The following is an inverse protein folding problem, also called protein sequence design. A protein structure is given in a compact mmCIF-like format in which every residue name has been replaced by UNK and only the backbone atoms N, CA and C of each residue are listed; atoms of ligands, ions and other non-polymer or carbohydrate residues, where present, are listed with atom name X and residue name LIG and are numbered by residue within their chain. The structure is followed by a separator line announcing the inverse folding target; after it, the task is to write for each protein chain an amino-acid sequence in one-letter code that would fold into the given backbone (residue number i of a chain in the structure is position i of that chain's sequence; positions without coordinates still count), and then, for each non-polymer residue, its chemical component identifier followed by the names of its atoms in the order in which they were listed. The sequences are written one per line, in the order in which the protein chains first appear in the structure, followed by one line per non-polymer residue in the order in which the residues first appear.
data_IF_304454314865
#
_entry.id   IF_304454314865
#
_cell.length_a   1.000
_cell.length_b   1.000
_cell.length_c   1.000
_cell.angle_alpha   90.00
_cell.angle_beta   90.00
_cell.angle_gamma   90.00
#
_symmetry.space_group_name_H-M   'P 1'
#
loop_
_entity.id
_entity.type
_entity.pdbx_description
1 polymer ?
#
# COMPACT_ATOMS: atom_id res chain seq x y z
N UNK A 1 11.17 22.35 -2.45
CA UNK A 1 11.88 21.00 -2.00
C UNK A 1 13.22 21.26 -2.64
N UNK A 2 13.82 21.44 -3.93
CA UNK A 2 15.49 21.07 -4.15
C UNK A 2 16.22 21.78 -3.45
N UNK A 3 15.44 23.22 -4.10
CA UNK A 3 16.31 24.58 -3.27
C UNK A 3 16.92 23.89 -1.75
N UNK A 4 15.77 23.53 -0.99
CA UNK A 4 15.92 23.35 0.14
C UNK A 4 16.98 21.88 0.63
N UNK A 5 17.46 21.37 -0.21
CA UNK A 5 17.69 19.86 -0.90
C UNK A 5 17.18 18.79 -0.16
N UNK A 6 15.80 18.82 0.02
CA UNK A 6 14.89 17.84 0.47
C UNK A 6 14.77 18.30 2.15
N UNK A 7 15.52 19.13 3.19
CA UNK A 7 15.47 19.49 4.50
C UNK A 7 14.47 20.01 4.56
N UNK A 8 13.94 20.39 5.89
CA UNK A 8 12.95 21.60 6.65
C UNK A 8 11.81 22.31 5.47
N UNK A 9 11.70 20.92 4.89
CA UNK A 9 10.45 21.39 4.12
C UNK A 9 9.30 22.11 4.58
N UNK A 10 8.96 23.09 4.11
CA UNK A 10 7.49 23.69 4.10
C UNK A 10 6.62 22.70 3.42
N UNK A 11 5.20 22.48 4.71
CA UNK A 11 4.10 21.41 3.98
C UNK A 11 3.01 22.15 3.97
N UNK A 12 2.07 22.01 3.03
CA UNK A 12 0.76 22.60 2.71
C UNK A 12 -0.40 23.44 3.94
N UNK A 13 0.21 21.97 4.80
CA UNK A 13 -0.77 22.18 6.00
C UNK A 13 0.62 21.90 7.05
N UNK A 14 0.71 22.90 8.54
CA UNK A 14 2.04 22.72 9.08
C UNK A 14 1.79 21.82 10.61
N UNK A 15 0.77 21.39 10.32
CA UNK A 15 0.36 20.47 12.04
C UNK A 15 -0.39 19.22 11.10
N UNK A 16 -0.59 18.30 12.12
CA UNK A 16 -1.06 17.14 12.25
C UNK A 16 -2.63 17.08 12.49
N UNK A 17 -3.75 17.55 11.52
CA UNK A 17 -4.69 17.95 11.85
C UNK A 17 -5.68 16.69 10.58
N UNK A 18 -5.86 15.88 10.90
CA UNK A 18 -6.85 14.75 10.38
C UNK A 18 -8.05 15.38 10.96
N UNK A 19 -9.08 15.32 10.10
CA UNK A 19 -10.44 15.10 10.32
C UNK A 19 -10.87 16.96 10.93
N UNK A 20 -9.78 17.61 10.87
CA UNK A 20 -10.35 19.11 10.95
C UNK A 20 -11.01 20.11 10.28
N UNK A 21 -11.84 20.26 10.58
CA UNK A 21 -13.07 20.93 9.52
C UNK A 21 -12.09 22.05 8.70
N UNK A 22 -11.31 23.09 9.26
CA UNK A 22 -10.29 24.25 9.14
C UNK A 22 -9.23 23.58 8.32
N UNK A 23 -8.84 22.34 8.50
CA UNK A 23 -8.10 21.69 7.71
C UNK A 23 -8.42 21.38 6.34
N UNK A 24 -9.23 21.30 5.62
CA UNK A 24 -9.95 21.01 4.07
C UNK A 24 -9.77 22.00 3.65
N UNK A 25 -10.13 23.25 4.50
CA UNK A 25 -10.37 24.61 3.58
C UNK A 25 -8.80 25.22 3.21
N UNK A 26 -7.62 25.22 3.33
CA UNK A 26 -6.33 25.65 3.52
C UNK A 26 -5.71 24.92 2.68
N UNK A 27 -6.23 23.58 2.07
CA UNK A 27 -4.97 22.78 0.70
C UNK A 27 -6.29 23.15 -0.07
N UNK A 28 -7.84 23.00 0.48
CA UNK A 28 -8.71 23.55 -1.08
C UNK A 28 -8.44 24.18 -1.83
N UNK A 29 -7.87 25.48 -2.12
CA UNK A 29 -7.68 26.04 -3.56
C UNK A 29 -7.08 24.80 -4.38
N UNK A 30 -5.92 23.94 -3.89
CA UNK A 30 -5.16 23.16 -4.60
C UNK A 30 -6.16 21.38 -5.31
N UNK A 31 -6.71 21.05 -3.96
CA UNK A 31 -7.45 19.69 -3.73
C UNK A 31 -8.46 20.34 -5.47
N UNK A 32 -9.49 20.98 -4.82
CA UNK A 32 -10.44 21.43 -5.83
C UNK A 32 -9.80 21.28 -7.28
N UNK A 33 -8.28 22.35 -8.22
CA UNK A 33 -8.03 22.21 -8.54
C UNK A 33 -7.52 20.84 -9.35
N UNK A 34 -7.14 19.80 -8.38
CA UNK A 34 -6.73 17.93 -8.30
C UNK A 34 -7.87 17.45 -8.92
N UNK A 35 -9.12 17.59 -7.90
CA UNK A 35 -10.56 17.02 -8.05
C UNK A 35 -11.55 17.70 -9.39
N UNK A 36 -11.10 18.62 -10.12
CA UNK A 36 -11.99 19.34 -11.27
C UNK A 36 -10.81 18.92 -12.42
N UNK A 37 -9.15 18.75 -12.49
CA UNK A 37 -8.46 18.80 -13.61
C UNK A 37 -8.47 17.09 -13.58
N UNK A 38 -9.10 15.56 -12.51
CA UNK A 38 -9.17 14.08 -12.43
C UNK A 38 -10.65 14.22 -13.05
N UNK A 39 -11.71 14.53 -12.84
CA UNK A 39 -13.09 15.04 -13.71
C UNK A 39 -12.74 14.85 -14.65
N UNK A 40 -12.23 16.02 -15.32
CA UNK A 40 -12.12 16.16 -16.92
C UNK A 40 -11.29 15.44 -17.38
N UNK A 41 -10.80 14.48 -17.24
CA UNK A 41 -9.68 13.68 -17.75
C UNK A 41 -10.43 12.07 -17.34
N UNK A 42 -11.70 11.99 -16.95
CA UNK A 42 -12.55 11.06 -16.61
C UNK A 42 -12.82 10.44 -15.65
N UNK A 43 -11.56 10.72 -14.24
CA UNK A 43 -11.59 9.79 -13.69
C UNK A 43 -12.19 10.35 -12.05
N UNK A 44 -13.47 9.50 -11.84
CA UNK A 44 -13.96 10.58 -10.50
C UNK A 44 -13.69 9.72 -9.80
N UNK A 45 -13.30 10.65 -8.47
CA UNK A 45 -12.77 10.32 -6.75
C UNK A 45 -14.59 10.16 -6.29
N UNK A 46 -14.19 8.66 -5.36
CA UNK A 46 -15.11 8.52 -4.59
C UNK A 46 -14.87 9.73 -3.36
N UNK A 47 -14.11 9.86 -2.76
CA UNK A 47 -13.91 10.95 -1.64
C UNK A 47 -11.99 11.50 -1.83
N UNK A 48 -11.88 12.58 -1.46
CA UNK A 48 -11.08 12.99 -0.96
C UNK A 48 -10.87 14.09 0.30
N UNK A 49 -10.06 13.61 1.06
CA UNK A 49 -9.44 14.18 2.45
C UNK A 49 -7.89 14.58 2.93
N UNK A 50 -8.17 15.96 3.48
CA UNK A 50 -6.41 15.67 4.43
C UNK A 50 -6.24 14.28 5.02
N UNK A 51 -5.01 13.94 4.90
CA UNK A 51 -4.81 12.96 5.99
C UNK A 51 -4.15 13.08 7.44
N UNK A 52 -3.32 11.85 8.68
CA UNK A 52 -3.14 12.52 9.28
C UNK A 52 -1.52 13.52 9.82
N UNK A 53 -0.95 13.15 8.27
CA UNK A 53 0.01 14.04 8.39
C UNK A 53 0.36 15.25 8.10
N UNK A 54 1.37 16.31 8.25
CA UNK A 54 1.21 17.80 7.47
C UNK A 54 0.88 18.20 6.08
N UNK A 55 0.03 18.39 4.90
CA UNK A 55 -0.01 18.33 3.95
C UNK A 55 -0.28 16.99 3.11
N UNK A 56 -0.44 16.00 4.18
CA UNK A 56 -0.73 14.74 3.72
C UNK A 56 -2.24 14.82 2.99
N UNK A 57 -2.66 14.14 1.75
CA UNK A 57 -3.90 14.09 1.22
C UNK A 57 -4.10 12.43 0.93
N UNK A 58 -5.26 11.91 0.76
CA UNK A 58 -6.41 11.18 0.77
C UNK A 58 -6.65 11.00 -0.16
N UNK A 59 -6.72 9.90 -1.32
CA UNK A 59 -7.63 10.31 -2.56
C UNK A 59 -8.54 8.69 -2.86
N UNK A 60 -9.54 8.34 -2.80
CA UNK A 60 -10.48 7.00 -3.32
C UNK A 60 -10.84 7.25 -4.09
N UNK A 61 -10.71 5.93 -4.74
CA UNK A 61 -11.39 5.47 -6.20
C UNK A 61 -12.56 4.95 -6.37
N UNK A 62 -13.38 5.03 -6.99
CA UNK A 62 -14.43 4.27 -7.30
C UNK A 62 -13.86 2.06 -7.56
N UNK A 63 -14.33 1.18 -7.02
CA UNK A 63 -13.60 0.55 -7.58
C UNK A 63 -13.79 0.38 -9.15
N UNK A 64 -12.72 -0.50 -9.46
CA UNK A 64 -13.16 -0.92 -11.13
C UNK A 64 -12.32 -1.95 -11.31
N UNK A 65 -12.21 -2.94 -12.77
CA UNK A 65 -11.63 -3.18 -13.35
C UNK A 65 -9.58 -3.60 -13.31
N UNK A 66 -9.43 -4.42 -12.40
CA UNK A 66 -8.13 -4.22 -12.15
C UNK A 66 -6.88 -3.39 -12.88
N UNK A 67 -7.07 -3.76 -14.69
CA UNK A 67 -6.18 -2.82 -15.89
C UNK A 67 -7.16 -1.29 -15.58
N UNK A 68 -7.62 -1.36 -15.58
CA UNK A 68 -8.30 0.45 -15.52
C UNK A 68 -7.86 0.81 -14.09
N UNK A 69 -7.97 0.19 -13.28
CA UNK A 69 -7.72 0.92 -11.72
C UNK A 69 -5.87 1.19 -11.73
N UNK A 70 -5.22 0.65 -12.05
CA UNK A 70 -3.80 0.79 -12.65
C UNK A 70 -3.41 1.45 -13.12
N UNK A 71 -4.47 1.64 -14.68
CA UNK A 71 -3.82 2.87 -15.32
C UNK A 71 -4.74 4.09 -14.91
N UNK A 72 -5.57 4.39 -14.33
CA UNK A 72 -5.90 5.59 -13.29
C UNK A 72 -5.07 6.02 -12.44
N UNK A 73 -4.17 4.60 -11.45
CA UNK A 73 -3.71 5.08 -10.43
C UNK A 73 -2.21 5.56 -11.20
N UNK A 74 -1.65 5.28 -11.87
CA UNK A 74 -0.77 6.22 -13.14
C UNK A 74 -1.03 7.29 -12.92
N UNK A 75 -1.98 7.85 -13.91
CA UNK A 75 -2.47 8.94 -14.54
C UNK A 75 -2.50 9.52 -13.49
N UNK A 76 -3.60 9.56 -12.25
CA UNK A 76 -3.61 10.53 -10.90
C UNK A 76 -1.99 10.58 -10.46
N UNK A 77 -1.62 9.75 -10.30
CA UNK A 77 -0.31 10.10 -9.52
C UNK A 77 0.70 11.59 -10.70
N UNK A 78 0.77 11.04 -12.39
CA UNK A 78 1.02 12.06 -12.90
C UNK A 78 0.87 13.24 -13.24
N UNK A 79 -0.89 13.48 -13.22
CA UNK A 79 -2.07 14.43 -12.96
C UNK A 79 -1.55 15.30 -11.98
N UNK A 80 -1.23 14.76 -10.64
CA UNK A 80 -0.98 15.27 -9.47
C UNK A 80 0.55 16.40 -9.34
N UNK A 81 1.27 15.37 -9.69
CA UNK A 81 2.91 16.11 -9.71
C UNK A 81 3.04 17.07 -10.52
N UNK A 82 2.16 17.03 -11.97
CA UNK A 82 2.03 18.06 -13.19
C UNK A 82 0.95 19.40 -12.01
N UNK A 83 -0.07 19.19 -11.91
CA UNK A 83 -0.83 20.51 -11.14
C UNK A 83 -0.27 20.74 -9.98
N UNK A 84 0.82 20.51 -9.37
CA UNK A 84 1.61 20.43 -8.14
C UNK A 84 2.73 21.67 -8.46
N UNK A 85 3.54 21.01 -9.66
CA UNK A 85 4.53 21.94 -10.47
C UNK A 85 3.76 23.23 -10.87
N UNK A 86 2.72 23.39 -11.61
CA UNK A 86 1.87 24.20 -12.02
C UNK A 86 1.68 25.14 -10.58
N UNK A 87 1.24 24.83 -9.89
CA UNK A 87 1.12 25.45 -8.35
C UNK A 87 1.99 26.08 -7.93
N UNK A 88 2.91 25.53 -7.90
CA UNK A 88 4.41 25.82 -7.24
C UNK A 88 5.14 24.98 -6.14
N UNK A 89 4.06 24.02 -6.06
CA UNK A 89 4.17 22.86 -4.94
C UNK A 89 5.03 21.72 -5.33
N UNK A 90 5.40 20.71 -4.69
CA UNK A 90 5.88 19.72 -5.08
C UNK A 90 5.54 18.59 -4.09
N UNK A 91 4.91 17.44 -4.68
CA UNK A 91 3.75 16.27 -4.80
C UNK A 91 5.33 15.21 -4.69
N UNK A 92 4.65 14.31 -3.48
CA UNK A 92 5.68 12.96 -3.28
C UNK A 92 4.51 11.62 -3.42
N UNK A 93 4.99 10.67 -3.54
CA UNK A 93 4.78 9.68 -3.01
C UNK A 93 5.19 8.74 -2.68
N UNK A 94 6.76 8.86 -1.96
CA UNK A 94 7.45 8.45 -1.20
C UNK A 94 6.74 7.81 -0.05
N UNK A 95 6.64 6.68 0.05
CA UNK A 95 6.11 6.05 1.39
C UNK A 95 6.38 6.46 2.58
N UNK A 96 7.68 7.15 2.42
CA UNK A 96 7.92 7.71 3.67
C UNK A 96 9.00 9.04 4.10
N UNK A 97 8.62 10.08 3.71
CA UNK A 97 8.84 11.27 3.44
C UNK A 97 10.11 12.26 4.25
N UNK A 98 9.55 11.53 5.57
CA UNK A 98 10.10 12.19 6.98
C UNK A 98 10.03 11.56 8.25
N UNK A 99 11.39 10.91 9.04
CA UNK A 99 11.26 10.19 9.80
C UNK A 99 10.29 10.17 10.55
N UNK A 100 9.95 11.31 11.42
CA UNK A 100 8.94 11.79 12.31
C UNK A 100 7.40 11.95 11.80
N UNK A 101 7.62 12.02 10.95
CA UNK A 101 6.06 12.26 9.77
C UNK A 101 5.40 10.80 9.46
N UNK A 102 4.13 10.94 9.29
CA UNK A 102 3.28 9.30 9.09
C UNK A 102 3.71 9.03 7.36
N UNK A 103 3.58 7.86 7.32
CA UNK A 103 4.21 7.14 6.13
C UNK A 103 2.89 7.34 4.91
N UNK A 104 2.90 7.46 3.93
CA UNK A 104 1.84 7.09 2.54
C UNK A 104 1.95 5.94 2.33
N UNK A 105 0.37 5.62 1.98
CA UNK A 105 -0.23 4.17 1.87
C UNK A 105 -0.63 3.87 0.54
N UNK A 106 -0.95 2.63 -0.17
CA UNK A 106 -2.00 2.71 -1.00
C UNK A 106 -2.76 1.45 -0.60
N UNK A 107 -4.09 1.57 -0.07
CA UNK A 107 -4.31 0.05 0.30
C UNK A 107 -5.21 -0.27 -0.88
N UNK A 108 -5.03 -1.25 -1.10
CA UNK A 108 -5.62 -1.98 -2.04
C UNK A 108 -7.02 -2.95 -1.45
N UNK A 109 -8.41 -2.25 -1.97
CA UNK A 109 -9.69 -3.32 -1.84
C UNK A 109 -9.71 -3.80 -3.00
N UNK A 110 -10.24 -5.59 -2.16
CA UNK A 110 -10.74 -6.23 -3.81
C UNK A 110 -11.71 -7.07 -3.45
N UNK A 111 -11.82 -7.13 -3.98
CA UNK A 111 -13.73 -8.08 -4.37
C UNK A 111 -13.17 -8.74 -5.94
N UNK A 112 -14.15 -10.36 -5.98
CA UNK A 112 -14.35 -11.23 -7.22
C UNK A 112 -15.81 -10.78 -7.13
N UNK A 113 -16.34 -10.66 -8.55
CA UNK A 113 -17.37 -11.31 -9.01
C UNK A 113 -17.25 -12.26 -10.04
N UNK A 114 -18.46 -12.75 -10.25
CA UNK A 114 -18.80 -14.13 -11.37
C UNK A 114 -19.12 -12.77 -12.66
N UNK A 115 -18.11 -13.42 -13.36
CA UNK A 115 -18.60 -12.63 -14.56
C UNK A 115 -19.81 -12.75 -15.49
N UNK A 116 -20.71 -14.07 -15.53
CA UNK A 116 -22.04 -14.28 -15.53
C UNK A 116 -22.72 -13.91 -15.53
N UNK A 117 -23.46 -13.27 -14.23
CA UNK A 117 -23.91 -12.90 -13.28
C UNK A 117 -23.96 -11.25 -12.70
N UNK A 118 -22.53 -10.95 -12.80
CA UNK A 118 -22.07 -9.77 -11.71
C UNK A 118 -22.49 -9.76 -10.60
N UNK A 119 -22.73 -10.46 -9.61
CA UNK A 119 -23.28 -10.94 -8.53
C UNK A 119 -21.90 -11.31 -7.53
N UNK A 120 -21.33 -10.91 -6.24
CA UNK A 120 -20.10 -10.50 -6.00
C UNK A 120 -19.79 -12.57 -5.45
N UNK A 121 -18.69 -12.57 -5.84
CA UNK A 121 -18.61 -14.17 -5.35
C UNK A 121 -17.56 -14.08 -3.92
N UNK A 122 -17.53 -13.21 -3.05
CA UNK A 122 -16.71 -12.91 -1.89
C UNK A 122 -18.44 -13.35 -1.13
N UNK A 123 -19.76 -13.01 -0.54
CA UNK A 123 -20.43 -13.23 0.46
C UNK A 123 -21.40 -14.17 0.08
N UNK A 124 -21.03 -14.87 1.24
CA UNK A 124 -22.12 -15.83 1.64
C UNK A 124 -23.06 -15.31 2.85
N UNK A 125 -24.15 -15.31 2.54
CA UNK A 125 -25.03 -15.41 4.01
C UNK A 125 -25.31 -16.26 5.33
N UNK A 126 -24.67 -17.52 4.79
CA UNK A 126 -24.49 -18.42 5.74
C UNK A 126 -23.20 -18.71 6.31
N UNK A 127 -21.93 -17.62 6.23
CA UNK A 127 -20.85 -17.75 5.72
C UNK A 127 -20.45 -16.89 7.29
N UNK A 128 -19.28 -17.31 7.84
CA UNK A 128 -18.88 -16.58 9.10
C UNK A 128 -18.31 -15.40 8.72
N UNK A 129 -18.99 -14.48 9.18
CA UNK A 129 -18.50 -13.16 8.67
C UNK A 129 -19.13 -12.42 7.21
N UNK A 130 -19.88 -13.10 7.02
CA UNK A 130 -20.61 -13.24 5.76
C UNK A 130 -19.90 -13.77 4.57
N UNK A 131 -18.81 -14.55 4.84
CA UNK A 131 -17.59 -14.82 3.64
C UNK A 131 -17.88 -16.28 3.16
N UNK A 132 -17.84 -15.80 1.58
CA UNK A 132 -18.04 -17.73 0.77
C UNK A 132 -16.48 -18.08 1.18
N UNK A 133 -16.36 -19.41 0.52
CA UNK A 133 -15.88 -20.43 0.66
C UNK A 133 -14.21 -19.68 -0.70
N UNK A 134 -14.60 -19.08 -1.31
CA UNK A 134 -13.98 -18.80 -1.94
C UNK A 134 -13.42 -17.35 -1.65
N UNK A 135 -13.67 -16.30 -0.78
CA UNK A 135 -13.33 -15.35 -0.27
C UNK A 135 -12.31 -15.92 0.64
N UNK A 136 -12.59 -17.04 1.80
CA UNK A 136 -11.52 -17.53 2.79
C UNK A 136 -9.83 -18.13 2.40
N UNK A 137 -10.62 -18.75 0.82
CA UNK A 137 -9.62 -19.74 0.42
C UNK A 137 -8.35 -18.54 -0.17
N UNK A 138 -9.09 -17.22 -1.16
CA UNK A 138 -8.41 -16.28 -1.47
C UNK A 138 -7.77 -15.48 -0.36
N UNK A 139 -8.19 -15.07 0.16
CA UNK A 139 -8.01 -14.46 1.70
C UNK A 139 -6.86 -15.04 2.43
N UNK A 140 -6.73 -16.76 2.72
CA UNK A 140 -5.97 -17.24 2.86
C UNK A 140 -4.03 -17.71 2.21
N UNK A 141 -4.98 -17.22 0.67
CA UNK A 141 -3.64 -17.22 -0.11
C UNK A 141 -2.57 -16.01 0.18
N UNK A 142 -3.59 -14.63 -0.15
CA UNK A 142 -2.85 -13.72 0.58
C UNK A 142 -2.08 -13.84 1.51
N UNK A 143 -2.17 -14.15 3.29
CA UNK A 143 -1.89 -14.60 3.97
C UNK A 143 -0.50 -15.16 3.82
N UNK A 144 -0.86 -16.45 3.26
CA UNK A 144 0.05 -17.57 3.10
C UNK A 144 1.56 -16.57 2.39
N UNK A 145 1.02 -16.17 1.02
CA UNK A 145 2.38 -15.92 -0.14
C UNK A 145 2.49 -14.17 0.75
N UNK A 146 2.43 -13.95 1.71
CA UNK A 146 2.52 -12.29 1.61
C UNK A 146 4.31 -11.60 2.14
N UNK A 147 4.66 -12.72 2.38
CA UNK A 147 6.63 -12.43 2.37
C UNK A 147 6.72 -12.47 1.24
N UNK A 148 6.54 -13.46 0.17
CA UNK A 148 7.03 -13.75 -1.06
C UNK A 148 6.63 -12.29 -1.96
N UNK A 149 5.31 -12.10 -1.75
CA UNK A 149 5.10 -10.91 -2.57
C UNK A 149 5.29 -9.76 -2.35
N UNK A 150 5.71 -9.07 -0.93
CA UNK A 150 5.99 -7.96 -0.28
C UNK A 150 7.05 -6.86 -1.18
N UNK A 151 7.63 -7.60 -1.75
CA UNK A 151 8.56 -6.47 -2.75
C UNK A 151 7.64 -5.60 -3.82
N UNK A 152 6.42 -6.13 -4.09
CA UNK A 152 5.56 -5.32 -5.33
C UNK A 152 4.69 -4.77 -4.97
N UNK A 153 4.78 -4.70 -3.64
CA UNK A 153 3.99 -3.74 -2.59
C UNK A 153 4.83 -2.76 -1.72
N UNK A 154 6.78 -2.97 -1.36
CA UNK A 154 6.87 -2.06 -0.92
C UNK A 154 8.24 -2.34 -1.71
N UNK A 155 8.51 -1.29 -3.42
CA UNK A 155 9.62 -1.78 -3.64
C UNK A 155 10.94 -1.50 -3.95
N UNK A 156 10.93 -0.31 -2.55
CA UNK A 156 12.56 0.55 -2.12
C UNK A 156 12.42 0.61 -0.89
N UNK A 157 14.10 0.91 -1.17
CA UNK A 157 14.50 1.15 0.68
C UNK A 157 13.51 1.93 1.54
N UNK A 158 13.10 3.39 1.10
CA UNK A 158 12.30 3.86 1.55
C UNK A 158 10.56 3.28 2.01
N UNK A 159 10.35 2.45 1.31
CA UNK A 159 8.86 2.07 1.69
C UNK A 159 8.88 1.08 2.42
N UNK A 160 10.33 0.16 3.19
CA UNK A 160 10.38 0.13 4.70
C UNK A 160 10.69 0.61 5.90
N UNK A 161 10.71 2.03 5.72
CA UNK A 161 10.92 2.98 6.74
C UNK A 161 9.33 3.42 7.43
N UNK A 162 8.27 2.96 6.32
CA UNK A 162 6.79 3.54 6.92
C UNK A 162 6.38 1.61 7.40
N UNK A 163 6.92 0.71 7.08
CA UNK A 163 6.81 -0.69 7.41
C UNK A 163 7.16 -0.85 9.21
N UNK A 164 7.03 0.17 10.10
CA UNK A 164 7.40 0.52 11.32
C UNK A 164 6.25 -0.08 12.89
N UNK A 165 6.51 -0.47 13.76
CA UNK A 165 5.77 -0.66 14.69
C UNK A 165 5.11 0.95 15.25
N UNK A 166 3.70 0.78 15.31
CA UNK A 166 2.98 2.10 15.70
C UNK A 166 3.20 3.31 14.70
N UNK A 167 3.06 2.80 13.36
CA UNK A 167 3.24 3.67 12.18
C UNK A 167 2.03 3.93 11.94
N UNK A 168 0.69 3.06 12.61
CA UNK A 168 -0.14 2.71 11.35
C UNK A 168 -0.34 1.99 10.13
N UNK A 169 1.37 1.30 9.81
CA UNK A 169 1.15 0.32 8.59
C UNK A 169 1.20 -0.81 9.52
N UNK A 170 1.31 -1.85 8.46
CA UNK A 170 1.06 -3.50 8.94
C UNK A 170 2.66 -3.93 9.36
N UNK A 171 2.85 -4.43 10.59
CA UNK A 171 4.25 -5.15 10.42
C UNK A 171 4.26 -6.73 10.64
N UNK A 172 2.78 -7.36 10.34
CA UNK A 172 2.60 -8.59 10.85
C UNK A 172 1.71 -9.64 9.63
N UNK A 173 2.20 -10.28 9.57
CA UNK A 173 1.10 -10.95 8.32
C UNK A 173 0.18 -11.82 9.10
N UNK A 174 -1.20 -11.54 8.61
CA UNK A 174 -1.97 -11.42 9.41
C UNK A 174 -4.03 -10.93 8.92
N UNK A 175 -4.85 -11.40 9.14
CA UNK A 175 -6.47 -11.00 9.10
C UNK A 175 -6.83 -10.21 10.43
N UNK A 176 -7.50 -9.39 10.05
CA UNK A 176 -8.50 -9.14 10.94
C UNK A 176 -10.31 -8.57 10.95
N UNK A 177 -11.01 -8.27 11.65
CA UNK A 177 -12.47 -8.34 11.19
C UNK A 177 -12.16 -6.52 11.34
N UNK A 178 -12.44 -5.52 10.38
CA UNK A 178 -11.98 -4.58 10.86
C UNK A 178 -11.13 -3.36 11.55
N UNK A 179 -9.58 -4.54 11.51
CA UNK A 179 -8.36 -4.47 12.60
C UNK A 179 -7.39 -3.07 11.15
N UNK A 180 -7.41 -2.54 11.67
CA UNK A 180 -6.56 -1.41 10.54
C UNK A 180 -5.27 -1.49 11.22
N UNK A 181 -4.79 -2.33 11.98
CA UNK A 181 -3.60 -2.84 12.29
C UNK A 181 -3.12 -4.14 11.85
N UNK A 182 -3.73 -4.99 11.36
CA UNK A 182 -3.50 -5.95 10.14
C UNK A 182 -3.21 -5.78 8.74
N UNK A 183 -2.19 -7.18 8.63
CA UNK A 183 -1.55 -6.75 6.76
C UNK A 183 -3.24 -6.54 5.77
N UNK A 184 -4.22 -7.78 5.96
CA UNK A 184 -5.21 -7.58 5.43
C UNK A 184 -6.86 -7.19 6.60
N UNK A 185 -7.25 -6.19 6.02
CA UNK A 185 -8.52 -6.41 6.89
C UNK A 185 -10.01 -6.79 6.42
N UNK A 186 -10.73 -7.31 6.76
CA UNK A 186 -12.19 -7.64 6.32
C UNK A 186 -12.96 -6.33 6.89
N UNK A 187 -13.13 -6.11 5.57
CA UNK A 187 -14.62 -4.84 5.19
C UNK A 187 -15.61 -5.33 5.03
N UNK A 188 -16.95 -4.39 5.18
CA UNK A 188 -18.21 -4.50 5.12
C UNK A 188 -18.61 -6.33 5.59
N UNK A 189 -18.26 -6.34 6.86
CA UNK A 189 -18.32 -8.00 7.11
C UNK A 189 -20.39 -8.34 7.04
N UNK A 190 -20.74 -9.58 6.84
CA UNK A 190 -22.10 -9.93 6.81
C UNK A 190 -22.86 -8.66 5.40
N UNK A 191 -22.46 -8.19 4.68
CA UNK A 191 -22.84 -7.61 3.45
C UNK A 191 -22.37 -8.14 2.19
N UNK A 192 -23.39 -7.84 1.17
CA UNK A 192 -22.73 -8.15 -0.56
C UNK A 192 -21.74 -7.09 -0.51
N UNK A 193 -21.24 -6.24 0.20
CA UNK A 193 -20.29 -5.39 -0.26
C UNK A 193 -19.15 -6.05 1.04
N UNK A 194 -18.81 -6.95 0.95
CA UNK A 194 -17.72 -7.44 1.77
C UNK A 194 -16.91 -7.68 0.91
N UNK A 195 -15.51 -7.47 1.56
CA UNK A 195 -14.26 -7.49 0.87
C UNK A 195 -12.72 -7.25 1.14
N UNK A 196 -11.73 -7.39 0.92
CA UNK A 196 -10.59 -7.53 1.50
C UNK A 196 -9.50 -6.14 1.41
N UNK A 197 -9.41 -5.23 2.19
CA UNK A 197 -8.14 -4.54 1.95
C UNK A 197 -6.82 -5.22 2.52
N UNK A 198 -6.28 -4.90 1.09
CA UNK A 198 -4.17 -5.08 1.68
C UNK A 198 -3.63 -3.19 2.24
N UNK A 199 -3.49 -3.75 3.20
CA UNK A 199 -2.94 -2.08 3.76
C UNK A 199 -1.17 -2.32 3.78
N UNK A 200 -0.70 -3.37 3.31
CA UNK A 200 0.65 -3.56 3.19
C UNK A 200 1.68 -2.40 2.19
N UNK A 201 0.64 -2.26 1.28
CA UNK A 201 1.60 -1.22 -0.13
C UNK A 201 1.95 0.39 0.56
N UNK A 202 2.63 0.37 0.13
CA UNK A 202 3.34 1.97 0.25
C UNK A 202 3.04 2.77 -1.09
N UNK A 203 3.13 4.41 -0.96
CA UNK A 203 2.20 4.93 -1.65
C UNK A 203 2.78 5.46 -3.14
N UNK A 204 4.54 4.53 -3.14
CA UNK A 204 5.36 4.24 -3.62
C UNK A 204 5.52 3.22 -4.47
N UNK A 205 4.63 2.06 -4.64
CA UNK A 205 4.18 0.67 -5.18
C UNK A 205 3.66 1.19 -7.07
N UNK A 206 4.08 -0.11 -7.73
CA UNK A 206 3.48 0.06 -9.02
C UNK A 206 2.60 -0.78 -8.99
N UNK A 207 1.24 -0.04 -9.46
CA UNK A 207 -0.16 -0.88 -9.35
C UNK A 207 -0.20 -1.83 -10.36
N UNK A 208 0.10 -2.58 -11.47
CA UNK A 208 0.45 -3.39 -12.13
C UNK A 208 0.43 -4.72 -11.34
N UNK A 209 1.82 -4.65 -10.96
CA UNK A 209 2.88 -5.65 -10.04
C UNK A 209 2.11 -6.14 -8.89
N UNK A 210 1.77 -4.61 -8.41
CA UNK A 210 1.12 -5.06 -6.77
C UNK A 210 -0.04 -5.82 -7.07
N UNK A 211 -1.36 -5.40 -8.01
CA UNK A 211 -2.59 -5.98 -8.78
C UNK A 211 -2.25 -7.44 -8.88
N UNK A 212 -1.10 -7.51 -9.87
CA UNK A 212 -0.57 -8.99 -10.23
C UNK A 212 -0.52 -10.03 -9.43
N UNK A 213 0.54 -9.51 -8.25
CA UNK A 213 0.90 -10.29 -7.31
C UNK A 213 0.01 -10.93 -6.56
N UNK A 214 -0.85 -9.79 -5.81
CA UNK A 214 -2.05 -10.23 -4.96
C UNK A 214 -2.90 -10.84 -5.60
N UNK A 215 -3.70 -10.75 -7.03
CA UNK A 215 -4.24 -11.74 -7.75
C UNK A 215 -3.80 -12.93 -7.89
N UNK A 216 -2.50 -13.37 -8.12
CA UNK A 216 -1.87 -14.57 -8.17
C UNK A 216 -1.89 -15.57 -6.84
N UNK A 217 -1.38 -14.86 -5.46
CA UNK A 217 -1.58 -14.89 -4.55
C UNK A 217 -2.93 -15.06 -4.34
N UNK A 218 -4.28 -14.48 -4.33
CA UNK A 218 -5.23 -15.16 -4.08
C UNK A 218 -5.80 -15.93 -4.88
N UNK A 219 -5.66 -16.41 -6.15
CA UNK A 219 -6.06 -17.31 -6.98
C UNK A 219 -5.05 -19.10 -6.34
N UNK A 220 -3.99 -18.53 -6.06
CA UNK A 220 -3.20 -19.83 -5.67
C UNK A 220 -3.64 -20.12 -4.33
N UNK A 221 -4.64 -19.56 -3.58
CA UNK A 221 -5.14 -19.64 -2.35
C UNK A 221 -6.47 -21.05 -2.48
N UNK A 222 -7.27 -20.05 -3.73
CA UNK A 222 -8.20 -20.40 -4.15
C UNK A 222 -7.73 -22.31 -4.97
N UNK A 223 -6.95 -22.19 -5.21
CA UNK A 223 -6.83 -23.74 -6.81
C UNK A 223 -6.14 -24.63 -5.57
N UNK A 224 -5.09 -23.95 -4.65
CA UNK A 224 -4.48 -25.09 -3.26
C UNK A 224 -6.01 -25.56 -2.19
N UNK A 225 -6.97 -24.68 -2.04
CA UNK A 225 -7.60 -25.00 -1.56
C UNK A 225 -7.78 -24.73 -0.19
N UNK A 226 -6.62 -23.72 0.37
CA UNK A 226 -6.35 -22.85 1.60
C UNK A 226 -7.69 -22.91 2.59
N UNK A 227 -7.13 -23.51 3.77
CA UNK A 227 -8.10 -22.67 4.84
C UNK A 227 -7.40 -21.72 5.58
N UNK A 228 -8.40 -20.61 6.12
CA UNK A 228 -8.21 -19.08 6.33
C UNK A 228 -7.76 -19.77 7.82
N UNK A 229 -6.66 -18.81 8.27
CA UNK A 229 -6.27 -18.96 9.50
C UNK A 229 -7.18 -18.22 10.53
N UNK A 230 -7.64 -18.44 11.84
CA UNK A 230 -7.98 -17.68 12.41
C UNK A 230 -7.70 -16.14 12.69
N UNK A 231 -9.15 -15.46 12.75
CA UNK A 231 -8.59 -13.48 12.50
C UNK A 231 -7.90 -13.19 13.98
N UNK A 232 -7.10 -12.08 13.51
CA UNK A 232 -5.54 -12.26 14.90
C UNK A 232 -6.42 -11.01 15.72
N UNK A 233 -6.63 -11.36 16.88
CA UNK A 233 -7.76 -10.88 17.95
C UNK A 233 -6.90 -9.34 18.36
N UNK A 234 -7.13 -8.09 18.87
CA UNK A 234 -6.63 -6.91 19.34
C UNK A 234 -5.60 -6.36 19.09
N UNK A 235 -4.84 -5.21 19.12
CA UNK A 235 -3.53 -4.57 18.27
C UNK A 235 -2.10 -5.54 18.34
N UNK A 236 -2.29 -5.94 16.78
CA UNK A 236 -1.18 -6.67 15.98
C UNK A 236 -0.10 -6.33 16.61
N UNK A 237 0.49 -5.24 16.88
CA UNK A 237 2.19 -4.78 16.81
C UNK A 237 3.24 -5.65 18.29
N UNK A 238 1.74 -6.08 19.53
CA UNK A 238 2.87 -6.94 20.40
C UNK A 238 2.68 -8.36 20.05
N UNK A 239 1.82 -8.78 18.91
CA UNK A 239 2.12 -10.24 19.14
C UNK A 239 3.42 -10.69 18.68
N UNK A 240 4.17 -11.53 19.44
CA UNK A 240 5.37 -12.48 19.48
C UNK A 240 4.94 -13.77 18.08
N UNK A 241 3.70 -14.02 18.29
CA UNK A 241 3.51 -15.43 17.60
C UNK A 241 2.96 -15.17 16.01
N UNK A 242 2.83 -14.00 15.79
CA UNK A 242 2.20 -13.80 14.16
C UNK A 242 3.24 -13.85 13.20
N UNK A 243 3.80 -14.39 11.93
CA UNK A 243 4.55 -14.19 11.07
C UNK A 243 4.98 -12.59 10.97
N UNK A 244 6.02 -12.36 9.88
CA UNK A 244 6.87 -10.76 10.21
C UNK A 244 6.68 -10.46 8.67
N UNK A 245 6.24 -9.41 8.10
CA UNK A 245 6.25 -8.76 7.22
C UNK A 245 8.07 -8.90 7.02
N UNK A 246 8.47 -9.04 5.57
CA UNK A 246 10.69 -8.52 5.23
C UNK A 246 10.30 -6.80 5.77
N UNK A 247 11.68 -7.02 6.45
CA UNK A 247 11.70 -5.67 7.04
C UNK A 247 12.69 -4.65 6.25
N UNK A 248 12.90 -5.18 5.28
CA UNK A 248 14.07 -3.99 4.47
C UNK A 248 14.20 -4.98 3.16
N UNK A 249 14.14 -4.31 2.18
CA UNK A 249 14.30 -4.57 0.68
C UNK A 249 15.36 -5.59 0.08
N UNK A 250 16.51 -6.01 0.88
CA UNK A 250 16.63 -7.04 0.70
C UNK A 250 16.33 -8.51 1.08
N UNK A 251 15.57 -8.57 2.65
CA UNK A 251 15.17 -9.87 2.72
C UNK A 251 13.75 -9.62 1.57
N UNK A 252 13.25 -9.28 1.69
CA UNK A 252 12.15 -9.03 0.71
C UNK A 252 12.28 -9.42 -1.03
N UNK A 253 13.71 -9.26 -1.72
CA UNK A 253 13.93 -10.09 -2.55
C UNK A 253 14.24 -11.06 -2.40
N UNK A 254 14.86 -11.73 -1.60
CA UNK A 254 14.94 -12.98 -1.16
C UNK A 254 13.81 -14.10 -1.37
N UNK A 255 12.61 -13.56 -0.32
CA UNK A 255 11.45 -14.09 0.25
C UNK A 255 11.10 -14.54 -1.62
N UNK A 256 11.01 -13.31 -2.33
CA UNK A 256 10.26 -12.77 -3.88
C UNK A 256 11.22 -14.20 -4.73
N UNK A 257 12.77 -14.32 -4.53
CA UNK A 257 13.24 -14.74 -5.32
C UNK A 257 13.63 -16.39 -5.36
N UNK A 258 12.76 -17.12 -4.49
CA UNK A 258 12.36 -18.23 -3.90
C UNK A 258 10.75 -18.80 -3.92
N UNK A 259 10.04 -18.22 -4.20
CA UNK A 259 8.58 -17.96 -4.58
C UNK A 259 8.57 -18.91 -5.69
N UNK A 260 8.05 -20.03 -5.20
CA UNK A 260 7.76 -21.06 -6.81
C UNK A 260 6.27 -20.51 -6.89
N UNK A 261 5.21 -19.53 -6.20
CA UNK A 261 3.83 -18.96 -6.64
C UNK A 261 3.93 -17.98 -7.75
N UNK A 262 5.07 -17.10 -7.03
CA UNK A 262 5.62 -15.60 -8.18
C UNK A 262 6.16 -16.64 -9.44
N UNK A 263 6.64 -17.18 -9.51
CA UNK A 263 7.61 -17.55 -10.47
C UNK A 263 6.68 -18.40 -11.67
N UNK A 264 5.86 -18.93 -11.18
CA UNK A 264 4.68 -20.12 -11.64
C UNK A 264 3.65 -18.72 -12.28
N UNK A 265 3.12 -17.72 -11.64
CA UNK A 265 2.53 -16.66 -11.63
C UNK A 265 3.15 -15.53 -13.09
N UNK A 266 4.26 -15.27 -12.90
CA UNK A 266 4.59 -14.09 -13.27
C UNK A 266 5.72 -14.36 -14.71
N UNK A 267 6.33 -15.48 -14.27
CA UNK A 267 7.55 -16.33 -15.03
C UNK A 267 8.89 -15.85 -14.27
N UNK A 268 9.63 -17.30 -14.24
CA UNK A 268 11.27 -16.58 -13.46
C UNK A 268 12.05 -15.10 -14.12
N UNK A 269 12.22 -15.35 -15.49
CA UNK A 269 12.73 -14.03 -15.66
C UNK A 269 12.09 -12.52 -15.03
N UNK A 270 10.95 -12.85 -15.02
CA UNK A 270 10.05 -11.39 -14.49
C UNK A 270 10.35 -11.31 -13.23
N UNK A 271 10.59 -12.28 -12.49
CA UNK A 271 11.15 -12.46 -11.05
C UNK A 271 12.67 -11.72 -10.90
N UNK A 272 13.49 -12.52 -11.80
CA UNK A 272 15.05 -12.43 -11.94
C UNK A 272 15.11 -11.05 -12.37
N UNK A 273 14.11 -10.29 -13.03
CA UNK A 273 14.51 -8.89 -13.28
C UNK A 273 14.07 -7.64 -12.28
N UNK A 274 12.96 -8.46 -11.63
CA UNK A 274 13.19 -6.82 -10.45
C UNK A 274 13.66 -7.33 -9.52
N UNK A 275 14.03 -8.83 -8.92
CA UNK A 275 15.33 -8.70 -8.11
C UNK A 275 16.92 -8.34 -8.20
N UNK A 276 16.55 -8.36 -9.79
CA UNK A 276 17.91 -7.59 -10.00
C UNK A 276 18.33 -5.87 -10.08
N UNK A 277 16.99 -5.23 -10.39
CA UNK A 277 16.57 -3.92 -9.92
C UNK A 277 16.41 -3.61 -8.54
N UNK A 278 16.47 -4.57 -7.59
CA UNK A 278 16.29 -3.91 -6.02
C UNK A 278 17.90 -4.34 -5.49
N UNK A 279 18.54 -5.17 -6.13
CA UNK A 279 20.49 -5.41 -5.79
C UNK A 279 21.18 -4.42 -6.16
N UNK A 280 20.69 -3.61 -7.62
CA UNK A 280 21.04 -2.44 -8.18
C UNK A 280 21.09 -1.36 -7.24
N UNK A 281 19.37 -1.30 -6.83
CA UNK A 281 19.56 0.17 -5.83
C UNK A 281 20.14 -0.32 -4.39
N UNK A 282 19.89 -1.48 -3.65
CA UNK A 282 20.85 -1.84 -2.83
C UNK A 282 22.33 -1.60 -2.52
N UNK A 283 23.20 -2.26 -3.46
CA UNK A 283 24.56 -1.55 -3.59
C UNK A 283 24.58 -0.01 -4.00
N UNK A 284 23.48 0.29 -4.62
CA UNK A 284 24.15 1.84 -4.50
C UNK A 284 23.56 2.72 -3.50
N UNK A 285 22.60 2.46 -2.81
CA UNK A 285 22.71 2.77 -1.42
C UNK A 285 23.48 2.50 -0.50
N UNK A 286 23.77 1.48 -0.32
CA UNK A 286 25.02 0.59 0.43
C UNK A 286 26.32 1.58 0.68
N UNK A 287 26.46 2.79 -0.26
CA UNK A 287 27.87 3.20 -0.81
C UNK A 287 27.50 5.02 0.16
N UNK A 288 25.79 4.91 0.22
CA UNK A 288 25.53 6.32 0.23
C UNK A 288 26.51 6.65 2.12
N UNK A 289 26.47 7.91 2.37
CA UNK A 289 27.01 8.01 3.87
C UNK A 289 25.69 9.14 4.31
N UNK A 290 24.87 8.75 5.50
CA UNK A 290 23.96 9.76 5.40
C UNK A 290 23.97 10.49 6.76
N UNK A 291 23.02 11.73 6.55
CA UNK A 291 23.24 12.39 7.48
C UNK A 291 23.44 11.90 9.36
N UNK A 292 22.33 10.88 9.25
CA UNK A 292 22.70 9.88 10.69
C UNK A 292 23.57 9.45 11.37
N UNK A 293 24.38 8.87 9.82
CA UNK A 293 25.58 8.33 10.11
C UNK A 293 26.64 9.43 10.32
N UNK A 294 26.94 10.25 10.17
CA UNK A 294 27.63 11.60 10.11
C UNK A 294 26.88 12.01 11.73
N UNK A 295 26.01 12.64 11.93
CA UNK A 295 25.96 12.65 13.63
C UNK A 295 26.00 11.82 14.67
N UNK A 296 26.54 10.72 14.39
CA UNK A 296 26.37 9.29 15.27
C UNK A 296 28.10 9.03 15.58
N UNK A 297 28.46 9.62 14.11
CA UNK A 297 30.13 8.83 13.46
C UNK A 297 31.13 10.18 14.00
N UNK A 298 30.62 11.37 13.97
CA UNK A 298 31.85 12.49 14.25
C UNK A 298 31.21 13.17 16.09
N UNK A 299 31.81 13.23 17.13
CA UNK A 299 32.19 13.12 18.51
C UNK A 299 31.31 13.79 19.04
N UNK A 300 31.51 15.50 18.41
CA UNK A 300 31.22 16.58 18.01
C UNK A 300 31.57 17.76 16.85
N UNK A 301 31.74 18.71 16.07
CA UNK A 301 31.83 19.65 15.61
C UNK A 301 33.39 20.08 15.26
#
# INVERSE_FOLDING_TARGET
ARDKRWVNLDTAQPHHRSMHLLAASVDEPFMQKVREGLETAGVRLEASHPEYGPGQQELNFEPNEPIVMADRHVLVKQAIHEMANQAGLAATFMAKFGKDEPGSSCHIHMSLEHIDTGKTAFHDGHGEFGMSKVMRQWLAGLVKYAAEYTYFLAPYINSYKRLQPNSWAPTKICWGVDNRTSSFRLCSESSQSVHVECRIGGADLNPYLAFAALIAAGIAGIDEGLELPEPAANNIYTSLSLPELPKNLKSSVEFMTHSTMLKTALGENVVQHYANSARIELEEFEKQVTDWELSRGFDRC
#
